data_IF_429493763820
#
_entry.id   IF_429493763820
#
_cell.length_a   1.000
_cell.length_b   1.000
_cell.length_c   1.000
_cell.angle_alpha   90.00
_cell.angle_beta   90.00
_cell.angle_gamma   90.00
#
_symmetry.space_group_name_H-M   'P 1'
#
loop_
_entity.id
_entity.type
_entity.pdbx_description
1 polymer ?
#
# COMPACT_ATOMS: atom_id res chain seq x y z
N UNK A 1 -8.32 -16.86 2.62
CA UNK A 1 -7.57 -16.64 1.69
C UNK A 1 -6.68 -15.83 1.62
N UNK A 2 -5.11 -16.15 0.85
CA UNK A 2 -3.92 -15.81 0.90
C UNK A 2 -3.72 -14.76 -0.27
N UNK A 3 -3.28 -13.81 0.34
CA UNK A 3 -2.31 -12.78 -0.65
C UNK A 3 -1.72 -13.44 -1.87
N UNK A 4 -2.53 -13.55 -3.01
CA UNK A 4 -1.58 -13.77 -4.59
C UNK A 4 -0.87 -12.74 -4.85
N UNK A 5 -0.67 -11.34 -3.98
CA UNK A 5 0.21 -10.31 -4.63
C UNK A 5 0.73 -9.67 -3.83
N UNK A 6 2.69 -9.29 -3.59
CA UNK A 6 3.04 -8.03 -3.16
C UNK A 6 3.27 -6.69 -3.45
N UNK A 7 2.97 -6.09 -2.63
CA UNK A 7 2.80 -4.47 -2.99
C UNK A 7 4.17 -3.70 -1.77
N UNK A 8 4.91 -3.15 -2.40
CA UNK A 8 5.09 -2.55 -1.17
C UNK A 8 4.28 -0.63 -0.67
N UNK A 9 3.61 -0.58 0.23
CA UNK A 9 3.34 0.58 1.15
C UNK A 9 4.21 1.52 1.47
N UNK A 10 3.86 2.65 1.04
CA UNK A 10 5.08 4.11 1.10
C UNK A 10 4.26 5.23 1.53
N UNK A 11 3.05 5.39 2.01
CA UNK A 11 2.59 6.21 2.68
C UNK A 11 0.49 6.06 2.81
N UNK A 12 0.56 7.09 3.36
CA UNK A 12 -0.81 7.11 3.11
C UNK A 12 -1.14 8.91 3.80
N UNK A 13 -2.62 9.17 3.24
CA UNK A 13 -3.47 10.23 3.12
C UNK A 13 -4.64 10.08 3.41
N UNK A 14 -6.01 11.24 3.26
CA UNK A 14 -6.92 11.57 4.12
C UNK A 14 -7.40 12.34 2.24
N UNK A 15 -8.21 12.21 1.62
CA UNK A 15 -8.85 13.15 1.00
C UNK A 15 -9.40 14.08 1.82
N UNK A 16 -9.65 15.96 1.07
CA UNK A 16 -10.70 16.49 1.25
C UNK A 16 -11.95 16.51 1.73
N UNK A 17 -12.48 15.12 1.67
CA UNK A 17 -13.64 14.37 2.10
C UNK A 17 -13.60 13.50 2.83
N UNK A 18 -12.93 13.58 3.61
CA UNK A 18 -12.09 12.70 4.99
C UNK A 18 -12.06 10.93 4.66
N UNK A 19 -11.77 10.74 3.21
CA UNK A 19 -11.33 9.42 2.71
C UNK A 19 -10.09 9.12 3.30
N UNK A 20 -9.87 8.15 4.22
CA UNK A 20 -8.67 7.13 4.29
C UNK A 20 -7.88 6.20 3.06
N UNK A 21 -6.76 7.01 3.11
CA UNK A 21 -6.11 6.33 1.81
C UNK A 21 -4.77 5.56 1.98
N UNK A 22 -4.10 4.55 1.82
CA UNK A 22 -2.84 4.08 1.53
C UNK A 22 -2.18 4.52 0.41
N UNK A 23 -0.72 4.63 -0.25
CA UNK A 23 -0.02 4.68 -1.39
C UNK A 23 0.79 3.58 -1.30
N UNK A 24 0.65 3.21 -2.27
CA UNK A 24 1.13 1.51 -2.84
C UNK A 24 2.02 2.08 -4.02
N UNK A 25 3.18 1.07 -3.95
CA UNK A 25 4.12 1.00 -5.30
C UNK A 25 3.60 -0.51 -5.74
N UNK A 26 3.36 -0.48 -6.81
CA UNK A 26 3.21 -1.90 -7.64
C UNK A 26 4.51 -2.25 -8.30
N UNK A 27 4.32 -3.49 -8.73
CA UNK A 27 5.93 -3.73 -9.46
C UNK A 27 5.46 -3.98 -11.37
N UNK A 28 4.09 -3.42 -11.60
CA UNK A 28 3.84 -3.96 -13.05
C UNK A 28 4.35 -2.81 -13.87
N UNK A 29 5.13 -2.12 -13.94
CA UNK A 29 6.04 -0.46 -14.53
C UNK A 29 5.28 0.57 -14.44
N UNK A 30 5.73 1.63 -14.97
CA UNK A 30 5.66 2.84 -14.75
C UNK A 30 4.17 3.26 -15.60
N UNK A 31 3.89 2.24 -16.80
CA UNK A 31 3.08 2.76 -17.48
C UNK A 31 1.30 1.98 -16.97
N UNK A 32 1.39 1.49 -15.82
CA UNK A 32 0.57 1.38 -14.96
C UNK A 32 0.30 2.22 -13.68
N UNK A 33 -1.30 2.41 -13.48
CA UNK A 33 -1.55 3.39 -12.66
C UNK A 33 -1.49 4.67 -12.51
N UNK A 34 -0.52 5.10 -12.06
CA UNK A 34 -0.37 6.42 -11.82
C UNK A 34 1.42 6.79 -11.69
N UNK A 35 1.95 6.43 -12.80
CA UNK A 35 3.81 5.77 -12.92
C UNK A 35 3.92 5.09 -12.00
N UNK A 36 3.16 3.80 -11.94
CA UNK A 36 3.52 2.51 -11.11
C UNK A 36 2.96 2.37 -9.67
N UNK A 37 2.05 3.37 -9.25
CA UNK A 37 1.25 3.70 -7.82
C UNK A 37 0.17 3.55 -7.72
N UNK A 38 -0.65 3.50 -6.97
CA UNK A 38 -2.34 3.87 -6.31
C UNK A 38 -2.31 4.24 -4.98
N UNK A 39 -3.25 4.27 -5.18
CA UNK A 39 -4.11 4.57 -3.77
C UNK A 39 -5.32 3.85 -3.33
N UNK A 40 -5.62 2.79 -1.95
CA UNK A 40 -6.42 2.05 -1.96
C UNK A 40 -6.94 2.64 -0.39
N UNK A 41 -8.43 2.65 -0.46
CA UNK A 41 -9.16 3.40 0.61
C UNK A 41 -8.56 2.40 1.95
N UNK A 42 -7.97 2.49 3.23
CA UNK A 42 -7.50 2.20 3.90
C UNK A 42 -8.81 1.80 5.38
N UNK A 43 -9.62 2.41 5.14
CA UNK A 43 -11.04 2.80 6.13
C UNK A 43 -12.43 3.67 5.86
N UNK A 44 -13.15 2.72 5.53
CA UNK A 44 -14.75 3.12 5.81
C UNK A 44 -14.70 4.79 5.00
N UNK A 45 -15.98 4.68 3.97
CA UNK A 45 -16.37 5.40 3.43
C UNK A 45 -17.73 4.94 3.38
N UNK A 46 -18.89 5.71 3.46
CA UNK A 46 -20.26 5.55 3.53
C UNK A 46 -20.79 4.41 4.00
N UNK A 47 -21.19 4.26 5.45
CA UNK A 47 -21.79 3.07 6.05
C UNK A 47 -21.69 1.60 5.16
N UNK A 48 -20.35 0.74 4.57
CA UNK A 48 -20.20 -0.60 3.97
C UNK A 48 -18.83 -0.34 4.80
N UNK A 49 -18.79 -1.76 5.65
CA UNK A 49 -18.36 -2.35 6.78
C UNK A 49 -16.73 -3.03 5.69
N UNK A 50 -16.22 -2.01 4.76
CA UNK A 50 -14.82 -2.61 3.67
C UNK A 50 -13.76 -2.20 5.06
N UNK A 51 -13.20 -3.13 5.74
CA UNK A 51 -12.25 -3.22 6.29
C UNK A 51 -11.52 -4.23 5.04
N UNK A 52 -10.28 -3.34 4.99
CA UNK A 52 -8.93 -4.84 4.35
C UNK A 52 -9.23 -5.04 3.11
N UNK A 53 -9.62 -3.85 2.26
CA UNK A 53 -9.77 -3.82 0.65
C UNK A 53 -8.36 -4.52 0.20
N UNK A 54 -8.28 -5.54 -0.87
CA UNK A 54 -8.41 -6.75 -1.25
C UNK A 54 -6.85 -7.43 -0.23
N UNK A 55 -7.31 -7.51 0.90
CA UNK A 55 -6.06 -8.24 2.14
C UNK A 55 -5.04 -7.49 2.40
N UNK A 56 -4.97 -5.78 1.65
CA UNK A 56 -3.76 -5.03 1.92
C UNK A 56 -3.22 -5.08 3.44
N UNK A 57 -3.84 -4.84 4.68
CA UNK A 57 -3.91 -4.95 5.91
C UNK A 57 -3.62 -6.29 6.59
N UNK A 58 -3.90 -7.78 5.93
CA UNK A 58 -3.88 -8.92 6.48
C UNK A 58 -2.63 -9.59 6.43
N UNK A 59 -1.33 -9.39 6.09
CA UNK A 59 -0.81 -9.76 5.58
C UNK A 59 0.86 -8.52 5.41
N UNK A 60 2.09 -8.29 6.34
CA UNK A 60 2.51 -6.73 6.35
C UNK A 60 3.77 -7.49 6.92
N UNK A 61 5.42 -7.38 5.78
CA UNK A 61 6.75 -7.52 6.33
C UNK A 61 7.19 -6.42 6.59
N UNK A 62 8.20 -5.99 7.58
CA UNK A 62 9.30 -5.30 7.32
C UNK A 62 10.55 -5.42 7.82
N UNK A 63 11.67 -4.83 7.47
CA UNK A 63 12.83 -5.28 7.90
C UNK A 63 13.61 -3.56 8.18
N UNK A 64 14.51 -3.77 8.49
CA UNK A 64 15.41 -2.91 8.86
C UNK A 64 17.03 -3.01 8.43
N UNK A 65 17.36 -2.37 7.81
CA UNK A 65 18.65 -2.80 7.00
C UNK A 65 19.93 -2.50 7.77
N UNK A 66 20.92 -3.96 7.29
CA UNK A 66 22.07 -3.93 7.89
C UNK A 66 23.05 -3.12 7.66
N UNK A 67 23.94 -2.11 8.36
CA UNK A 67 24.73 -1.41 8.20
C UNK A 67 23.98 0.21 7.54
N UNK A 68 23.10 0.60 7.40
CA UNK A 68 22.09 1.59 7.43
C UNK A 68 21.49 1.61 5.94
N UNK A 69 21.22 0.62 5.42
CA UNK A 69 21.15 0.73 3.84
C UNK A 69 22.11 1.08 2.99
N UNK A 70 23.47 0.52 2.93
CA UNK A 70 24.76 0.71 2.68
C UNK A 70 24.61 -0.44 1.53
N UNK A 71 24.60 -0.83 0.48
CA UNK A 71 24.90 -1.72 -0.61
C UNK A 71 26.56 -2.36 -0.02
N UNK A 72 26.63 -3.55 0.44
CA UNK A 72 28.02 -4.17 0.20
C UNK A 72 28.54 -3.87 -1.11
N UNK A 73 29.71 -3.19 -1.51
CA UNK A 73 30.39 -2.86 -2.87
C UNK A 73 31.20 -4.92 -2.79
#
# INVERSE_FOLDING_TARGET
TEPEHEIAVVGYGTTPEGVPYWIGRNSWGHYWGHSGFFRIVRKRYCGVRGKNNLGIEGDCAWAAPANGGKPRR
#
